data_IF_186212746587
#
_entry.id   IF_186212746587
#
_cell.length_a   1.000
_cell.length_b   1.000
_cell.length_c   1.000
_cell.angle_alpha   90.00
_cell.angle_beta   90.00
_cell.angle_gamma   90.00
#
_symmetry.space_group_name_H-M   'P 1'
#
loop_
_entity.id
_entity.type
_entity.pdbx_description
1 polymer ?
#
# COMPACT_ATOMS: atom_id res chain seq x y z
N UNK A 1 15.94 8.34 22.76
CA UNK A 1 16.56 7.34 22.21
C UNK A 1 17.34 6.27 22.62
N UNK A 2 17.65 6.22 23.89
CA UNK A 2 18.14 5.05 24.36
C UNK A 2 16.81 3.77 24.41
N UNK A 3 15.62 4.17 24.34
CA UNK A 3 14.43 2.88 24.01
C UNK A 3 14.14 2.55 22.53
N UNK A 4 14.72 3.21 21.64
CA UNK A 4 15.06 3.19 20.08
C UNK A 4 15.95 1.95 19.95
N UNK A 5 17.05 2.77 20.35
CA UNK A 5 18.23 1.49 20.06
C UNK A 5 18.25 0.47 21.04
N UNK A 6 17.43 0.41 21.88
CA UNK A 6 17.46 -0.85 22.32
C UNK A 6 16.08 -2.08 21.59
N UNK A 7 15.35 -1.60 21.47
CA UNK A 7 14.20 -2.38 20.25
C UNK A 7 14.73 -2.17 18.84
N UNK A 8 16.29 -1.73 18.52
CA UNK A 8 17.03 -1.63 17.25
C UNK A 8 17.82 -3.28 17.10
N UNK A 9 18.47 -3.04 18.58
CA UNK A 9 19.53 -4.04 19.06
C UNK A 9 18.56 -5.37 19.23
N UNK A 10 17.37 -5.23 19.63
CA UNK A 10 16.67 -6.40 20.13
C UNK A 10 16.22 -6.90 18.97
N UNK A 11 15.73 -6.54 18.21
CA UNK A 11 15.29 -6.94 16.75
C UNK A 11 16.54 -7.01 16.15
N UNK A 12 17.73 -6.97 15.77
CA UNK A 12 18.88 -7.60 15.40
C UNK A 12 19.15 -8.64 15.96
N UNK A 13 18.75 -8.73 17.31
CA UNK A 13 19.47 -10.22 18.05
C UNK A 13 18.38 -11.25 17.84
N UNK A 14 16.92 -10.73 17.23
CA UNK A 14 15.71 -11.87 16.66
C UNK A 14 16.47 -12.29 16.10
N UNK A 15 16.54 -11.29 14.33
CA UNK A 15 17.08 -11.77 13.37
C UNK A 15 18.57 -12.94 13.18
N UNK A 16 19.47 -13.23 13.80
CA UNK A 16 20.33 -13.57 14.17
C UNK A 16 20.12 -15.14 13.98
N UNK A 17 19.33 -15.37 15.48
CA UNK A 17 18.87 -17.22 15.13
C UNK A 17 17.62 -17.64 14.56
N UNK A 18 16.75 -16.58 13.90
CA UNK A 18 15.71 -16.95 12.96
C UNK A 18 16.45 -17.16 11.25
N UNK A 19 17.64 -17.14 10.96
CA UNK A 19 17.80 -17.21 9.33
C UNK A 19 18.26 -18.42 9.70
N UNK A 20 18.11 -19.32 10.79
CA UNK A 20 18.46 -20.80 10.55
C UNK A 20 17.45 -21.45 10.43
N UNK A 21 16.08 -21.19 10.66
CA UNK A 21 14.71 -21.11 10.21
C UNK A 21 13.59 -20.86 9.02
N UNK A 22 14.90 -20.22 8.23
CA UNK A 22 14.21 -19.58 6.86
C UNK A 22 12.84 -18.62 6.91
N UNK A 23 13.57 -18.05 8.04
CA UNK A 23 12.95 -16.84 8.68
C UNK A 23 13.98 -15.34 8.04
N UNK A 24 13.60 -14.47 7.42
CA UNK A 24 14.12 -13.48 7.21
C UNK A 24 13.17 -12.16 7.79
N UNK A 25 14.13 -11.31 8.40
CA UNK A 25 13.44 -10.08 8.68
C UNK A 25 13.97 -8.78 7.93
N UNK A 26 13.44 -7.96 7.57
CA UNK A 26 13.75 -6.79 6.83
C UNK A 26 12.87 -5.15 6.91
N UNK A 27 13.71 -4.48 5.88
CA UNK A 27 12.72 -3.29 5.70
C UNK A 27 12.09 -3.58 4.13
N UNK A 28 11.04 -2.72 4.06
CA UNK A 28 10.40 -2.97 2.69
C UNK A 28 10.12 -1.07 2.48
N UNK A 29 9.95 -0.92 1.18
CA UNK A 29 9.36 0.24 1.09
C UNK A 29 9.50 0.79 -0.50
N UNK A 30 8.78 1.82 -0.92
CA UNK A 30 8.50 2.10 -2.30
C UNK A 30 7.76 3.17 -2.87
N UNK A 31 7.11 3.32 -3.97
CA UNK A 31 6.17 4.33 -4.09
C UNK A 31 4.87 3.67 -4.63
N UNK A 32 3.74 4.67 -4.71
CA UNK A 32 2.42 4.35 -4.73
C UNK A 32 1.63 4.83 -5.99
N UNK A 33 1.36 4.39 -7.26
CA UNK A 33 0.86 5.27 -8.28
C UNK A 33 -0.57 4.57 -8.01
N UNK A 34 -1.40 5.68 -7.25
CA UNK A 34 -2.90 5.18 -6.93
C UNK A 34 -3.41 5.91 -8.23
N UNK A 35 -4.95 4.93 -8.53
CA UNK A 35 -5.80 5.66 -9.44
C UNK A 35 -6.44 5.73 -9.04
N UNK A 36 -7.94 6.50 -8.44
CA UNK A 36 -9.02 6.79 -7.68
C UNK A 36 -9.93 6.92 -8.79
N UNK A 37 -10.73 5.37 -8.76
CA UNK A 37 -11.89 5.30 -10.13
C UNK A 37 -13.34 5.29 -8.87
N UNK A 38 -14.05 5.99 -9.79
CA UNK A 38 -15.42 6.47 -8.90
C UNK A 38 -16.73 6.16 -9.38
N UNK A 39 -17.94 5.30 -9.41
CA UNK A 39 -18.98 4.80 -10.14
C UNK A 39 -19.40 5.98 -10.63
N UNK A 40 -19.47 6.98 -10.88
CA UNK A 40 -19.78 7.96 -11.38
C UNK A 40 -19.15 8.95 -11.87
N UNK A 41 -19.27 9.33 -13.34
CA UNK A 41 -17.99 10.31 -14.17
C UNK A 41 -18.29 11.51 -13.69
N UNK A 42 -18.79 12.14 -12.34
CA UNK A 42 -18.85 13.24 -11.74
C UNK A 42 -17.69 13.94 -11.29
N UNK A 43 -16.49 13.21 -11.13
CA UNK A 43 -15.30 13.47 -9.93
C UNK A 43 -14.15 12.80 -10.84
N UNK A 44 -13.44 13.93 -11.96
CA UNK A 44 -11.91 13.19 -12.17
C UNK A 44 -10.75 13.09 -10.89
N UNK A 45 -9.63 11.98 -10.85
CA UNK A 45 -9.10 11.70 -10.01
C UNK A 45 -7.71 11.68 -11.09
N UNK A 46 -6.75 12.57 -11.01
CA UNK A 46 -5.48 12.70 -11.51
C UNK A 46 -4.44 11.21 -10.53
N UNK A 47 -3.41 10.67 -11.56
CA UNK A 47 -2.33 9.55 -10.22
C UNK A 47 -1.77 10.20 -9.86
N UNK A 48 -1.71 10.18 -8.51
CA UNK A 48 -0.97 10.78 -8.05
C UNK A 48 0.08 9.59 -7.21
N UNK A 49 1.41 10.30 -6.81
CA UNK A 49 1.92 9.64 -6.14
C UNK A 49 2.76 9.19 -4.30
N UNK A 50 2.52 8.51 -4.20
CA UNK A 50 2.69 8.15 -2.63
C UNK A 50 3.91 7.29 -2.10
N UNK A 51 3.92 7.08 -1.26
CA UNK A 51 4.62 6.09 -0.71
C UNK A 51 4.36 5.18 0.68
N UNK A 52 5.19 4.07 0.38
CA UNK A 52 5.18 3.03 1.71
C UNK A 52 6.42 2.62 2.09
N UNK A 53 6.50 2.35 3.44
CA UNK A 53 7.76 1.79 4.14
C UNK A 53 7.93 1.45 5.13
N UNK A 54 8.29 0.40 5.74
CA UNK A 54 8.33 -0.69 7.42
C UNK A 54 8.65 -1.96 7.61
N UNK A 55 9.28 -2.34 8.52
CA UNK A 55 9.02 -3.55 8.58
C UNK A 55 8.52 -4.77 7.60
N UNK A 56 9.46 -5.78 7.13
CA UNK A 56 8.97 -7.02 6.47
C UNK A 56 9.32 -7.50 7.24
N UNK A 57 8.74 -9.39 7.49
CA UNK A 57 9.49 -10.59 7.32
C UNK A 57 8.76 -11.42 6.04
N UNK A 58 9.72 -12.26 6.09
CA UNK A 58 9.88 -13.32 5.00
C UNK A 58 10.26 -14.88 5.49
N UNK A 59 8.98 -16.01 5.27
CA UNK A 59 9.29 -17.45 5.97
C UNK A 59 9.43 -18.10 4.20
N UNK A 60 10.70 -18.66 4.48
CA UNK A 60 11.08 -19.45 3.22
C UNK A 60 10.56 -21.23 3.70
N UNK A 61 9.47 -21.25 2.74
CA UNK A 61 8.94 -22.68 3.06
C UNK A 61 9.91 -23.72 2.00
N UNK A 62 9.55 -25.01 2.09
CA UNK A 62 9.76 -25.73 0.88
C UNK A 62 9.49 -26.03 -0.57
N UNK A 63 9.84 -26.21 -1.04
CA UNK A 63 9.38 -26.19 -2.97
C UNK A 63 9.54 -24.97 -3.37
N UNK A 64 9.78 -23.75 -2.73
CA UNK A 64 9.73 -22.66 -3.42
C UNK A 64 8.89 -21.94 -2.88
N UNK A 65 7.87 -22.24 -2.17
CA UNK A 65 6.56 -21.37 -1.38
C UNK A 65 7.39 -20.52 -0.27
N UNK A 66 6.52 -19.84 -0.05
CA UNK A 66 7.19 -18.83 1.33
C UNK A 66 5.80 -17.95 1.50
N UNK A 67 5.85 -16.85 2.72
CA UNK A 67 4.74 -15.90 2.64
C UNK A 67 5.48 -15.10 3.59
N UNK A 68 5.03 -13.76 2.83
CA UNK A 68 5.44 -12.47 3.24
C UNK A 68 4.62 -11.78 4.28
N UNK A 69 4.91 -10.97 5.45
CA UNK A 69 4.08 -10.34 6.02
C UNK A 69 5.05 -8.60 6.44
N UNK A 70 4.23 -7.72 6.57
CA UNK A 70 4.72 -6.54 6.51
C UNK A 70 3.71 -5.92 7.44
N UNK A 71 4.25 -4.77 8.00
CA UNK A 71 3.62 -3.17 8.65
C UNK A 71 4.19 -2.27 7.80
N UNK A 72 3.55 -1.42 6.89
CA UNK A 72 3.51 -0.23 5.98
C UNK A 72 3.10 0.76 6.81
N UNK A 73 3.80 1.78 6.99
CA UNK A 73 3.42 2.84 6.68
C UNK A 73 3.06 3.47 5.29
N UNK A 74 2.18 3.89 5.25
CA UNK A 74 1.66 4.11 3.58
C UNK A 74 0.94 5.62 3.50
N UNK A 75 1.30 6.54 3.07
CA UNK A 75 0.91 7.57 2.42
C UNK A 75 0.65 7.68 0.70
N UNK A 76 -0.84 8.20 0.69
CA UNK A 76 -1.12 8.51 -0.41
C UNK A 76 -1.61 9.35 -0.81
N UNK A 77 -1.77 10.49 -2.02
CA UNK A 77 -2.28 11.86 -2.41
C UNK A 77 -3.37 11.43 -3.22
N UNK A 78 -4.40 12.21 -3.41
CA UNK A 78 -5.17 11.98 -4.26
C UNK A 78 -5.72 13.89 -4.58
N UNK A 79 -5.75 14.39 -5.75
CA UNK A 79 -6.46 15.47 -6.08
C UNK A 79 -8.00 15.14 -6.65
N UNK A 80 -9.00 16.56 -5.85
CA UNK A 80 -10.46 16.09 -6.63
C UNK A 80 -10.29 17.71 -6.95
N UNK A 81 -11.18 17.18 -8.34
CA UNK A 81 -11.21 18.27 -9.21
C UNK A 81 -12.86 18.25 -9.23
N UNK A 82 -13.46 19.78 -8.59
CA UNK A 82 -14.98 19.79 -8.38
C UNK A 82 -15.39 20.17 -9.77
N UNK A 83 -16.90 19.81 -10.08
CA UNK A 83 -17.63 20.35 -10.97
C UNK A 83 -18.68 21.11 -10.16
N UNK A 84 -19.19 22.36 -10.06
CA UNK A 84 -19.89 22.83 -9.52
C UNK A 84 -21.18 23.89 -10.45
N UNK A 85 -22.33 23.19 -10.48
CA UNK A 85 -23.44 23.63 -11.53
C UNK A 85 -23.65 25.36 -10.99
N UNK A 86 -23.09 25.68 -11.66
CA UNK A 86 -23.42 27.70 -12.00
C UNK A 86 -24.36 28.10 -12.99
N UNK A 87 -25.52 29.10 -12.42
CA UNK A 87 -26.35 29.34 -13.21
C UNK A 87 -26.86 28.13 -14.51
N UNK A 88 -27.09 27.04 -14.29
CA UNK A 88 -27.53 25.91 -15.30
C UNK A 88 -26.27 25.56 -16.31
N UNK A 89 -25.47 25.75 -15.57
CA UNK A 89 -23.69 24.90 -16.34
C UNK A 89 -22.83 24.57 -15.75
N UNK A 90 -22.06 23.68 -16.11
CA UNK A 90 -21.53 22.66 -15.41
C UNK A 90 -20.11 23.58 -15.77
N UNK A 91 -19.25 23.95 -14.84
CA UNK A 91 -18.67 24.28 -14.62
C UNK A 91 -17.13 23.99 -13.62
N UNK A 92 -16.12 23.60 -14.57
CA UNK A 92 -15.00 23.12 -13.62
C UNK A 92 -14.60 24.53 -12.56
N UNK A 93 -14.41 24.03 -11.27
CA UNK A 93 -14.02 24.93 -10.09
C UNK A 93 -12.44 24.47 -10.31
N UNK A 94 -12.17 25.85 -10.81
CA UNK A 94 -10.27 25.84 -10.52
C UNK A 94 -9.94 25.64 -8.71
N UNK A 95 -9.15 24.90 -8.86
CA UNK A 95 -8.56 24.65 -7.46
C UNK A 95 -8.76 23.21 -6.72
N UNK A 96 -7.76 22.21 -7.60
CA UNK A 96 -7.91 20.96 -6.89
C UNK A 96 -7.77 20.72 -5.44
N UNK A 97 -8.85 20.08 -4.81
CA UNK A 97 -8.56 19.87 -3.08
C UNK A 97 -7.41 18.62 -2.82
N UNK A 98 -6.27 19.01 -2.66
CA UNK A 98 -5.15 17.59 -2.38
C UNK A 98 -5.81 17.06 -1.12
N UNK A 99 -5.76 15.87 -1.07
CA UNK A 99 -6.59 15.14 0.01
C UNK A 99 -5.38 14.14 0.26
N UNK A 100 -4.62 14.05 1.47
CA UNK A 100 -3.59 12.57 1.48
C UNK A 100 -4.14 11.88 2.88
N UNK A 101 -3.78 10.51 2.40
CA UNK A 101 -4.81 9.72 3.04
C UNK A 101 -2.87 8.86 4.39
N UNK A 102 -3.28 8.53 5.55
CA UNK A 102 -2.05 8.09 5.89
C UNK A 102 -3.01 6.91 6.82
N UNK A 103 -2.00 5.46 6.21
CA UNK A 103 -2.77 4.60 6.61
C UNK A 103 -1.59 3.34 7.60
N UNK A 104 -1.66 2.68 8.20
CA UNK A 104 -0.80 1.54 8.43
C UNK A 104 -1.43 0.26 7.48
N UNK A 105 -0.11 -0.15 6.61
CA UNK A 105 -0.88 -1.06 5.50
C UNK A 105 -0.15 -2.45 6.28
N UNK A 106 -0.98 -3.31 6.31
CA UNK A 106 -0.48 -4.56 6.91
C UNK A 106 -0.69 -5.83 5.64
N UNK A 107 0.24 -5.76 4.48
CA UNK A 107 0.22 -7.33 3.77
C UNK A 107 0.51 -8.71 4.39
N UNK A 108 -0.44 -9.61 3.74
CA UNK A 108 -0.41 -11.10 4.24
C UNK A 108 -0.25 -11.96 2.52
N UNK A 109 1.24 -12.29 2.10
CA UNK A 109 1.28 -12.51 1.03
C UNK A 109 1.67 -14.22 1.06
N UNK A 110 1.20 -15.03 0.33
CA UNK A 110 1.59 -16.29 -0.06
C UNK A 110 2.50 -15.91 -1.81
N UNK A 111 3.39 -16.04 -1.42
CA UNK A 111 4.92 -16.23 -2.46
C UNK A 111 5.34 -17.50 -3.16
N UNK A 112 5.89 -17.85 -4.47
CA UNK A 112 6.91 -18.71 -4.82
C UNK A 112 7.70 -18.40 -5.55
N UNK A 113 9.27 -18.61 -5.13
CA UNK A 113 10.10 -18.66 -5.57
C UNK A 113 10.79 -18.97 -6.67
N UNK A 114 11.44 -18.47 -7.88
CA UNK A 114 12.05 -19.86 -8.38
C UNK A 114 13.48 -19.19 -8.73
N UNK A 115 13.99 -19.75 -8.43
CA UNK A 115 15.79 -19.44 -8.38
C UNK A 115 15.76 -19.34 -9.97
N UNK A 116 17.14 -18.35 -10.05
CA UNK A 116 17.78 -18.49 -11.28
C UNK A 116 19.25 -18.41 -11.04
N UNK A 117 19.57 -19.18 -10.20
CA UNK A 117 20.95 -19.60 -9.71
C UNK A 117 21.52 -19.17 -8.58
N UNK A 118 22.65 -19.02 -7.96
CA UNK A 118 23.18 -18.57 -6.45
C UNK A 118 22.89 -17.79 -6.22
N UNK A 119 22.95 -16.38 -6.78
CA UNK A 119 22.51 -15.56 -6.60
C UNK A 119 21.46 -14.49 -6.81
N UNK A 120 20.32 -15.09 -7.91
CA UNK A 120 19.20 -14.14 -8.73
C UNK A 120 17.92 -15.23 -8.29
N UNK A 121 16.65 -14.54 -8.72
CA UNK A 121 15.24 -15.16 -8.29
C UNK A 121 14.32 -14.16 -8.86
N UNK A 122 13.19 -15.09 -9.22
CA UNK A 122 12.21 -14.26 -9.40
C UNK A 122 11.22 -14.95 -8.08
N UNK A 123 10.26 -13.53 -8.06
CA UNK A 123 9.27 -14.37 -7.10
C UNK A 123 7.41 -14.00 -7.59
N UNK A 124 6.79 -14.51 -7.07
CA UNK A 124 5.15 -14.17 -7.57
C UNK A 124 4.84 -14.01 -6.12
N UNK A 125 3.64 -13.23 -5.87
CA UNK A 125 3.12 -13.21 -4.35
C UNK A 125 1.75 -12.35 -4.81
N UNK A 126 0.84 -13.51 -3.77
CA UNK A 126 -0.49 -12.82 -4.25
C UNK A 126 -0.94 -13.59 -2.43
N UNK A 127 -2.07 -11.92 -2.07
CA UNK A 127 -2.86 -12.16 -0.90
C UNK A 127 -3.39 -10.68 -0.16
N UNK A 128 -3.73 -11.47 0.91
CA UNK A 128 -4.92 -9.79 1.52
C UNK A 128 -3.75 -8.91 1.91
N UNK A 129 -4.24 -7.77 2.15
CA UNK A 129 -3.79 -6.50 2.98
C UNK A 129 -5.10 -6.17 3.58
N UNK A 130 -4.55 -5.53 4.68
CA UNK A 130 -6.04 -4.91 5.37
C UNK A 130 -4.81 -3.42 5.89
N UNK A 131 -5.91 -2.15 5.63
CA UNK A 131 -5.29 -1.40 5.70
C UNK A 131 -6.23 -0.63 6.84
N UNK A 132 -5.11 -0.02 7.75
CA UNK A 132 -6.34 0.80 8.66
C UNK A 132 -5.57 2.55 8.59
N UNK A 133 -6.56 3.51 8.65
CA UNK A 133 -6.16 4.43 8.54
C UNK A 133 -5.79 5.14 9.42
N UNK A 134 -4.76 6.04 9.05
CA UNK A 134 -3.72 7.28 11.16
C UNK A 134 -4.47 8.18 10.62
N UNK A 135 -4.98 8.93 11.56
CA UNK A 135 -5.17 10.36 11.20
C UNK A 135 -6.37 10.77 10.86
N UNK A 136 -6.63 11.92 10.01
CA UNK A 136 -8.15 12.48 10.08
C UNK A 136 -8.87 11.24 8.97
N UNK A 137 -10.01 11.15 9.52
CA UNK A 137 -10.83 10.02 8.95
C UNK A 137 -11.85 11.28 8.05
N UNK A 138 -11.89 12.31 8.42
CA UNK A 138 -13.02 13.34 7.64
C UNK A 138 -12.17 14.27 6.50
N UNK A 139 -12.55 14.54 5.86
CA UNK A 139 -11.86 15.37 5.06
C UNK A 139 -12.93 16.48 4.02
N UNK A 140 -13.15 17.99 4.17
CA UNK A 140 -13.96 18.90 4.13
C UNK A 140 -13.45 18.90 3.01
N UNK A 141 -14.25 18.52 1.82
CA UNK A 141 -13.95 18.96 0.09
C UNK A 141 -14.67 19.88 -0.11
N UNK A 142 -14.53 20.88 -1.43
CA UNK A 142 -15.38 21.64 -2.36
C UNK A 142 -16.72 20.52 -2.74
N UNK A 143 -16.44 19.05 -2.97
CA UNK A 143 -17.33 18.31 -2.63
C UNK A 143 -18.49 17.98 -2.28
N UNK A 144 -18.07 17.88 -0.90
CA UNK A 144 -18.86 17.56 0.14
C UNK A 144 -17.81 17.06 1.24
N UNK A 145 -18.31 16.49 2.40
CA UNK A 145 -17.82 15.53 3.75
C UNK A 145 -17.31 14.21 3.03
N UNK A 146 -16.40 14.25 2.48
CA UNK A 146 -15.02 12.30 2.42
C UNK A 146 -14.68 12.13 3.78
N UNK A 147 -15.65 10.71 4.23
CA UNK A 147 -15.30 9.99 5.61
C UNK A 147 -14.65 8.60 4.95
N UNK A 148 -13.01 8.36 5.96
CA UNK A 148 -12.04 7.13 5.23
C UNK A 148 -13.11 6.19 6.39
N UNK A 149 -13.28 4.81 6.00
CA UNK A 149 -13.91 3.46 6.40
C UNK A 149 -12.41 3.56 7.63
N UNK A 150 -12.99 2.67 8.75
CA UNK A 150 -12.25 2.55 9.67
C UNK A 150 -10.65 1.60 8.93
N UNK A 151 -11.42 0.28 8.61
CA UNK A 151 -10.42 -0.51 7.47
C UNK A 151 -11.06 -0.66 6.64
N UNK A 152 -10.04 -0.60 5.50
CA UNK A 152 -10.30 -1.53 3.72
C UNK A 152 -9.24 -3.01 4.02
N UNK A 153 -10.06 -3.51 2.85
CA UNK A 153 -9.41 -5.29 2.64
C UNK A 153 -9.00 -4.45 1.00
N UNK A 154 -8.02 -5.04 0.81
CA UNK A 154 -7.49 -5.11 -0.93
C UNK A 154 -6.77 -6.38 -0.83
N UNK A 155 -6.60 -6.54 -2.40
CA UNK A 155 -5.54 -8.24 -2.50
C UNK A 155 -4.67 -7.49 -3.85
N UNK A 156 -3.46 -8.30 -3.22
CA UNK A 156 -2.02 -7.47 -3.73
C UNK A 156 -2.05 -8.87 -4.95
N UNK A 157 -1.13 -8.59 -5.94
CA UNK A 157 -0.61 -9.59 -6.88
C UNK A 157 0.65 -8.96 -7.43
N UNK A 158 1.46 -9.51 -6.92
CA UNK A 158 3.12 -9.20 -6.99
C UNK A 158 4.29 -9.64 -8.10
N UNK A 159 5.16 -9.10 -8.67
CA UNK A 159 6.13 -9.87 -9.14
C UNK A 159 7.30 -9.02 -8.98
N UNK A 160 7.98 -10.11 -8.79
CA UNK A 160 9.90 -9.31 -8.63
C UNK A 160 11.08 -10.26 -8.88
N UNK A 161 12.08 -9.93 -8.64
CA UNK A 161 13.02 -10.58 -8.60
C UNK A 161 13.84 -10.29 -7.07
N UNK A 162 14.72 -11.15 -7.10
CA UNK A 162 15.76 -11.22 -5.64
C UNK A 162 17.15 -11.14 -6.42
N UNK A 163 17.82 -10.32 -5.60
CA UNK A 163 19.25 -10.61 -5.99
C UNK A 163 19.90 -10.92 -4.50
N UNK A 164 21.33 -11.02 -4.38
CA UNK A 164 22.04 -11.83 -3.74
C UNK A 164 21.08 -12.48 -2.34
N UNK A 165 20.08 -13.09 -2.31
CA UNK A 165 19.19 -13.39 -1.66
C UNK A 165 18.97 -12.74 -0.72
N UNK A 166 19.15 -11.56 -0.65
CA UNK A 166 18.61 -10.21 0.04
C UNK A 166 18.21 -9.21 -0.15
N UNK A 167 18.27 -8.61 -1.01
CA UNK A 167 18.02 -7.34 -1.88
C UNK A 167 16.56 -7.71 -2.78
N UNK A 168 15.60 -7.18 -2.79
CA UNK A 168 14.39 -7.93 -3.76
C UNK A 168 13.79 -6.53 -4.25
N UNK A 169 13.69 -6.57 -5.83
CA UNK A 169 12.80 -4.97 -6.74
C UNK A 169 11.54 -5.98 -6.82
N UNK A 170 10.56 -5.19 -7.11
CA UNK A 170 9.33 -5.77 -7.44
C UNK A 170 8.58 -4.52 -7.72
N UNK A 171 7.32 -5.34 -8.39
CA UNK A 171 5.94 -4.38 -8.82
C UNK A 171 4.71 -5.09 -7.96
N UNK A 172 3.94 -4.80 -7.50
CA UNK A 172 2.88 -5.22 -6.59
C UNK A 172 1.44 -4.24 -7.35
N UNK A 173 -0.14 -4.95 -8.25
CA UNK A 173 -1.15 -4.18 -8.05
C UNK A 173 -1.91 -4.39 -6.75
N UNK A 174 -2.32 -3.73 -5.97
CA UNK A 174 -3.27 -3.89 -4.91
C UNK A 174 -4.66 -3.27 -5.47
N UNK A 175 -5.68 -4.02 -5.55
CA UNK A 175 -6.75 -4.32 -5.60
C UNK A 175 -7.49 -4.12 -4.70
N UNK A 176 -8.42 -3.04 -4.25
CA UNK A 176 -9.20 -3.12 -3.21
C UNK A 176 -10.34 -3.72 -3.42
N UNK A 177 -11.05 -4.51 -2.32
CA UNK A 177 -12.32 -5.63 -2.21
C UNK A 177 -13.10 -5.07 -1.44
N UNK A 178 -13.23 -3.42 -1.27
CA UNK A 178 -14.79 -3.11 -1.12
C UNK A 178 -14.14 -1.47 -1.21
N UNK A 179 -15.46 -0.63 -0.93
CA UNK A 179 -15.29 1.12 -0.93
C UNK A 179 -14.02 1.19 0.20
N UNK A 180 -13.48 1.90 -0.15
CA UNK A 180 -12.65 3.17 0.95
C UNK A 180 -13.05 4.02 1.38
N UNK A 181 -13.90 4.54 0.99
CA UNK A 181 -14.35 6.05 1.98
C UNK A 181 -16.21 6.23 1.11
N UNK A 182 -16.59 7.06 1.33
CA UNK A 182 -18.50 7.42 1.47
C UNK A 182 -18.26 8.97 1.13
N UNK A 183 -19.14 9.59 0.64
CA UNK A 183 -19.16 11.03 0.73
C UNK A 183 -20.86 10.69 1.71
N UNK A 184 -20.64 12.06 2.33
CA UNK A 184 -21.63 12.12 3.06
C UNK A 184 -23.47 12.72 2.04
N UNK A 185 -22.61 13.23 1.25
CA UNK A 185 -24.39 14.10 0.72
C UNK A 185 -24.32 13.85 -1.01
N UNK A 186 -23.97 12.17 -1.26
CA UNK A 186 -23.82 11.76 -2.74
C UNK A 186 -23.99 10.00 -2.12
N UNK A 187 -25.35 9.67 -2.66
CA UNK A 187 -26.01 8.57 -1.84
C UNK A 187 -25.23 7.80 -3.46
N UNK A 188 -24.56 6.82 -3.47
CA UNK A 188 -24.16 5.70 -4.75
C UNK A 188 -22.73 6.15 -4.99
N UNK A 189 -21.96 7.05 -4.42
CA UNK A 189 -20.24 7.30 -4.96
C UNK A 189 -19.63 6.31 -4.29
N UNK A 190 -19.21 5.09 -4.63
CA UNK A 190 -18.15 4.44 -4.09
C UNK A 190 -16.91 4.43 -4.80
N UNK A 191 -16.22 4.71 -3.68
CA UNK A 191 -14.49 4.80 -4.06
C UNK A 191 -13.95 3.61 -4.22
N UNK A 192 -13.21 2.73 -5.05
CA UNK A 192 -12.06 1.85 -4.90
C UNK A 192 -10.75 3.05 -5.30
N UNK A 193 -10.00 2.23 -4.51
CA UNK A 193 -8.52 3.11 -4.38
C UNK A 193 -7.23 1.80 -4.50
N UNK A 194 -7.73 1.49 -6.00
CA UNK A 194 -6.35 0.80 -6.90
C UNK A 194 -5.23 1.20 -6.64
N UNK A 195 -4.13 0.63 -6.86
CA UNK A 195 -2.67 0.99 -6.45
C UNK A 195 -1.93 0.35 -7.15
N UNK A 196 -0.77 0.66 -7.86
CA UNK A 196 0.40 0.15 -8.32
C UNK A 196 1.83 0.24 -7.66
N UNK A 197 2.17 -0.66 -7.18
CA UNK A 197 3.31 -0.19 -5.97
C UNK A 197 4.87 -0.75 -6.43
N UNK A 198 5.64 0.26 -7.13
CA UNK A 198 7.07 -0.13 -7.12
C UNK A 198 8.23 -0.26 -5.85
N UNK A 199 8.74 -0.89 -5.80
CA UNK A 199 9.38 -1.00 -4.16
C UNK A 199 10.75 -1.64 -4.27
N UNK A 200 11.24 -1.76 -3.25
CA UNK A 200 12.33 -2.98 -2.41
C UNK A 200 12.36 -2.80 -1.64
N UNK A 201 12.87 -4.16 -1.16
CA UNK A 201 12.72 -4.87 0.29
C UNK A 201 14.60 -4.94 0.59
N UNK A 202 15.22 -4.96 1.71
CA UNK A 202 16.18 -5.83 1.80
C UNK A 202 15.97 -6.88 3.00
N UNK A 203 16.61 -7.50 3.01
CA UNK A 203 16.05 -8.99 4.71
C UNK A 203 17.67 -9.57 4.87
N UNK A 204 18.05 -9.61 5.95
CA UNK A 204 18.61 -9.61 6.93
C UNK A 204 18.73 -11.33 7.39
#
# INVERSE_FOLDING_TARGET
MKRIITLLVLAAAITMTAQAQGFHFGVKGGLNITKMSFSKDVVESDNQAGFYVGPAFKISLPAGFGVDIAALYDQRSAEFEGFVEQNGQVVLQEGATKVTQKSIQIPLNLRYNIGLGASAGLYLAVGPQFGFPVGDKVYNTKVGEYRLKDANLSFNFGAGVTLLSRIEVGVTYNLAAGKSGEFKNLDDVDTHNNAWQIGAAIYF
#
